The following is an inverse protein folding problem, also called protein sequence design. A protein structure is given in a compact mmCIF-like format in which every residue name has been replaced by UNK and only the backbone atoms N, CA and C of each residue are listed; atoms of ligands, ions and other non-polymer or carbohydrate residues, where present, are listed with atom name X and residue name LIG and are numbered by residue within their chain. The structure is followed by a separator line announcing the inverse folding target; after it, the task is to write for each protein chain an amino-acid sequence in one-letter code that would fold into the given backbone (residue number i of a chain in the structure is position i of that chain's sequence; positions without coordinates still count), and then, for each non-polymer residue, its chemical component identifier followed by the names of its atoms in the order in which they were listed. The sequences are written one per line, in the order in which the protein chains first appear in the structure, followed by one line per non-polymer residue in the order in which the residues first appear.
data_IF_129433542299
#
_entry.id   IF_129433542299
#
_cell.length_a   1.000
_cell.length_b   1.000
_cell.length_c   1.000
_cell.angle_alpha   90.00
_cell.angle_beta   90.00
_cell.angle_gamma   90.00
#
_symmetry.space_group_name_H-M   'P 1'
#
loop_
_entity.id
_entity.type
_entity.pdbx_description
1 polymer ?
#
# COMPACT_ATOMS: atom_id res chain seq x y z
N UNK A 1 -32.41 3.26 3.40
CA UNK A 1 -31.34 3.54 3.21
C UNK A 1 -31.68 5.54 3.89
N UNK A 2 -31.30 5.97 4.72
CA UNK A 2 -31.13 7.34 5.07
C UNK A 2 -30.38 8.30 4.38
N UNK A 3 -30.68 9.47 4.18
CA UNK A 3 -29.64 9.95 3.81
C UNK A 3 -28.04 10.33 4.61
N UNK A 4 -28.27 10.46 5.99
CA UNK A 4 -27.14 10.43 6.84
C UNK A 4 -26.30 8.99 6.29
N UNK A 5 -26.86 7.93 6.33
CA UNK A 5 -26.36 6.48 6.14
C UNK A 5 -25.39 6.57 4.61
N UNK A 6 -25.93 7.07 4.24
CA UNK A 6 -25.74 7.24 2.55
C UNK A 6 -24.93 8.27 2.85
N UNK A 7 -24.54 9.41 3.41
CA UNK A 7 -23.47 10.41 3.97
C UNK A 7 -22.30 9.52 4.65
N UNK A 8 -22.51 8.67 5.63
CA UNK A 8 -21.29 7.95 6.22
C UNK A 8 -20.76 6.83 5.29
N UNK A 9 -21.29 6.33 4.20
CA UNK A 9 -20.65 5.33 3.57
C UNK A 9 -20.36 6.57 2.73
N UNK A 10 -20.41 7.64 1.80
CA UNK A 10 -19.83 7.99 1.40
C UNK A 10 -18.53 8.70 2.15
N UNK A 11 -18.77 9.18 3.10
CA UNK A 11 -17.28 9.45 3.56
C UNK A 11 -16.23 8.46 3.88
N UNK A 12 -16.61 6.98 3.99
CA UNK A 12 -15.93 6.38 4.21
C UNK A 12 -14.96 5.40 3.07
N UNK A 13 -16.04 5.95 2.31
CA UNK A 13 -15.36 5.46 0.70
C UNK A 13 -14.18 6.43 0.59
N UNK A 14 -14.33 7.66 0.76
CA UNK A 14 -13.24 8.44 0.56
C UNK A 14 -12.10 8.34 1.19
N UNK A 15 -12.36 8.05 2.79
CA UNK A 15 -11.28 7.76 3.73
C UNK A 15 -10.03 6.27 3.04
N UNK A 16 -11.05 5.61 2.78
CA UNK A 16 -10.29 4.38 2.25
C UNK A 16 -9.60 4.64 0.97
N UNK A 17 -10.25 5.17 0.30
CA UNK A 17 -9.84 5.51 -1.42
C UNK A 17 -8.41 6.73 -0.85
N UNK A 18 -8.64 7.45 0.48
CA UNK A 18 -7.16 8.47 0.43
C UNK A 18 -6.27 7.46 0.88
N UNK A 19 -6.51 5.99 2.06
CA UNK A 19 -5.22 5.15 2.36
C UNK A 19 -4.73 4.66 1.34
N UNK A 20 -5.30 4.27 0.48
CA UNK A 20 -4.73 3.25 -0.65
C UNK A 20 -4.07 4.30 -1.77
N UNK A 21 -4.52 5.36 -2.07
CA UNK A 21 -3.81 6.10 -2.82
C UNK A 21 -2.80 6.57 -1.86
N UNK A 22 -2.79 6.75 -0.39
CA UNK A 22 -0.92 6.72 0.14
C UNK A 22 -0.27 5.79 0.29
N UNK A 23 -0.89 4.47 0.65
CA UNK A 23 -0.12 3.27 0.73
C UNK A 23 0.09 3.52 -0.87
N UNK A 24 -0.08 3.86 -2.10
CA UNK A 24 0.52 3.01 -3.15
C UNK A 24 1.27 4.08 -3.52
N UNK A 25 1.13 5.84 -3.45
CA UNK A 25 2.86 6.27 -3.16
C UNK A 25 3.84 5.72 -2.74
N UNK A 26 3.61 5.31 -0.83
CA UNK A 26 4.53 4.40 -0.64
C UNK A 26 5.22 3.78 -1.10
N UNK A 27 4.23 2.62 -1.54
CA UNK A 27 4.98 1.58 -2.34
C UNK A 27 5.80 1.89 -3.63
N UNK A 28 5.81 3.08 -3.95
CA UNK A 28 6.32 3.73 -5.31
C UNK A 28 7.48 4.15 -5.08
N UNK A 29 7.80 4.44 -3.80
CA UNK A 29 9.35 4.97 -3.27
C UNK A 29 9.80 3.91 -2.56
N UNK A 30 9.04 3.41 -1.92
CA UNK A 30 9.90 1.83 -1.51
C UNK A 30 10.17 0.90 -2.48
N UNK A 31 9.19 1.00 -3.64
CA UNK A 31 10.00 0.06 -5.01
C UNK A 31 11.50 0.32 -5.68
N UNK A 32 11.16 2.16 -5.66
CA UNK A 32 12.72 2.87 -5.99
C UNK A 32 13.89 2.74 -5.36
N UNK A 33 13.91 2.47 -3.88
CA UNK A 33 14.71 2.79 -2.56
C UNK A 33 14.97 1.04 -2.79
N UNK A 34 14.36 0.14 -2.77
CA UNK A 34 14.62 -1.23 -3.49
C UNK A 34 15.72 -1.19 -4.50
N UNK A 35 15.39 -0.56 -5.96
CA UNK A 35 16.42 -0.57 -7.13
C UNK A 35 17.80 0.16 -6.84
N UNK A 36 17.56 0.71 -5.86
CA UNK A 36 18.73 1.94 -5.43
C UNK A 36 20.00 1.25 -4.20
N UNK A 37 18.94 -0.07 -3.67
CA UNK A 37 19.99 -0.83 -2.72
C UNK A 37 20.31 -1.67 -4.09
N UNK A 38 19.78 -2.30 -4.74
CA UNK A 38 20.13 -3.45 -6.19
C UNK A 38 21.38 -2.66 -6.77
N UNK A 39 21.53 -1.53 -6.89
CA UNK A 39 22.39 -0.91 -7.63
C UNK A 39 23.53 -0.60 -6.59
N UNK A 40 23.42 -0.37 -5.49
CA UNK A 40 24.60 -0.17 -4.60
C UNK A 40 25.04 -1.47 -4.19
N UNK A 41 24.50 -2.53 -4.66
CA UNK A 41 25.31 -3.94 -4.09
C UNK A 41 25.94 -4.41 -4.86
N UNK A 42 25.34 -4.16 -6.32
CA UNK A 42 26.17 -4.33 -7.79
C UNK A 42 27.60 -3.27 -7.52
N UNK A 43 27.48 -2.33 -7.38
CA UNK A 43 28.69 -1.71 -7.23
C UNK A 43 29.28 -1.55 -6.00
N UNK A 44 28.83 -2.35 -4.80
CA UNK A 44 29.92 -2.66 -3.81
C UNK A 44 31.13 -3.10 -3.94
N UNK A 45 32.23 -2.58 -3.43
CA UNK A 45 34.07 -3.07 -3.48
C UNK A 45 33.49 -3.51 -2.17
N UNK A 46 33.48 -3.42 -0.85
CA UNK A 46 34.22 -4.10 0.23
C UNK A 46 32.94 -5.27 0.53
N UNK A 47 33.62 -6.25 0.91
CA UNK A 47 32.67 -7.59 1.03
C UNK A 47 31.13 -6.94 2.55
N UNK A 48 32.42 -6.39 3.42
CA UNK A 48 31.22 -5.79 4.64
C UNK A 48 30.46 -4.93 4.02
N UNK A 49 30.50 -3.85 3.60
CA UNK A 49 29.11 -3.04 3.11
C UNK A 49 28.62 -3.70 2.26
N UNK A 50 29.05 -4.79 1.42
CA UNK A 50 28.18 -5.50 0.00
C UNK A 50 27.06 -6.19 1.65
N UNK A 51 27.53 -6.93 2.80
CA UNK A 51 26.67 -7.89 3.49
C UNK A 51 25.80 -6.92 4.09
N UNK A 52 25.77 -5.47 4.65
CA UNK A 52 24.97 -4.50 5.14
C UNK A 52 23.90 -4.28 4.04
N UNK A 53 24.56 -3.95 3.05
CA UNK A 53 23.58 -3.52 2.22
C UNK A 53 22.58 -4.35 1.50
N UNK A 54 22.86 -5.71 1.67
CA UNK A 54 21.98 -7.19 1.62
C UNK A 54 21.07 -7.29 2.45
N UNK A 55 21.40 -7.11 3.41
CA UNK A 55 20.50 -6.94 4.77
C UNK A 55 19.50 -6.13 5.25
N UNK A 56 20.05 -4.68 4.26
CA UNK A 56 19.13 -3.97 4.57
C UNK A 56 18.21 -3.95 3.28
N UNK A 57 18.44 -4.45 1.95
CA UNK A 57 17.76 -5.10 0.77
C UNK A 57 16.70 -5.96 1.36
N UNK A 58 17.22 -6.73 2.04
CA UNK A 58 16.20 -8.21 2.69
C UNK A 58 15.05 -7.64 3.21
N UNK A 59 15.21 -6.45 4.22
CA UNK A 59 14.54 -5.94 5.36
C UNK A 59 13.58 -5.05 4.62
N UNK A 60 14.01 -4.41 3.30
CA UNK A 60 13.04 -3.31 2.77
C UNK A 60 12.26 -4.16 1.36
N UNK A 61 12.22 -5.06 1.39
CA UNK A 61 11.59 -6.76 0.74
C UNK A 61 10.34 -6.91 1.44
N UNK A 62 10.68 -6.75 2.79
CA UNK A 62 9.87 -7.23 3.54
C UNK A 62 8.62 -6.09 4.23
N UNK A 63 9.28 -5.25 3.92
CA UNK A 63 8.43 -3.51 4.25
C UNK A 63 7.78 -3.30 2.83
N UNK A 64 7.95 -3.69 1.56
CA UNK A 64 7.41 -3.68 0.20
C UNK A 64 6.18 -5.16 0.72
N UNK A 65 6.60 -6.21 1.22
CA UNK A 65 5.79 -6.96 1.27
C UNK A 65 4.13 -6.73 2.30
N UNK A 66 4.71 -5.85 3.02
CA UNK A 66 3.66 -5.80 4.61
C UNK A 66 3.16 -4.66 3.62
N UNK A 67 3.59 -3.76 3.38
CA UNK A 67 2.30 -2.63 2.92
C UNK A 67 1.51 -3.18 1.41
N UNK A 68 2.32 -3.85 0.79
CA UNK A 68 1.31 -4.88 -0.27
C UNK A 68 -0.02 -5.34 0.52
N UNK A 69 0.35 -5.63 1.39
CA UNK A 69 -0.44 -6.44 2.06
C UNK A 69 -2.24 -5.51 2.27
N UNK A 70 -1.23 -4.62 3.41
CA UNK A 70 -1.86 -3.34 3.50
C UNK A 70 -3.25 -3.22 2.51
N UNK A 71 -2.61 -2.81 1.59
CA UNK A 71 -3.20 -1.96 0.50
C UNK A 71 -4.14 -3.26 0.08
N UNK A 72 -3.48 -3.90 -0.15
CA UNK A 72 -4.81 -5.50 -0.57
C UNK A 72 -5.90 -5.54 0.62
N UNK A 73 -6.00 -5.66 1.69
CA UNK A 73 -6.93 -5.11 2.60
C UNK A 73 -7.44 -4.24 2.71
N UNK A 74 -6.78 -3.07 2.29
CA UNK A 74 -8.08 -2.13 2.20
C UNK A 74 -8.79 -1.49 0.88
N UNK A 75 -8.35 -2.37 0.06
CA UNK A 75 -9.38 -2.61 -1.14
C UNK A 75 -10.46 -3.03 -1.08
N UNK A 76 -9.95 -4.41 -0.61
CA UNK A 76 -10.88 -5.45 -0.53
C UNK A 76 -12.13 -4.42 0.53
N UNK A 77 -11.73 -3.77 2.09
CA UNK A 77 -12.69 -3.12 2.38
C UNK A 77 -13.65 -2.37 1.23
N UNK A 78 -12.76 -1.64 0.37
CA UNK A 78 -13.73 -0.28 -0.40
C UNK A 78 -14.30 -0.98 -1.16
N UNK A 79 -14.09 -2.12 -1.84
CA UNK A 79 -14.75 -3.31 -2.56
C UNK A 79 -16.33 -3.43 -1.86
N UNK A 80 -15.86 -3.80 -0.72
CA UNK A 80 -17.14 -4.28 0.55
C UNK A 80 -18.65 -3.20 0.46
N UNK A 81 -17.85 -1.64 0.85
CA UNK A 81 -18.53 -0.17 1.08
C UNK A 81 -19.35 0.12 -0.13
N UNK A 82 -18.55 -0.42 -1.18
CA UNK A 82 -19.12 -0.04 -2.78
C UNK A 82 -20.26 -0.93 -2.70
N UNK A 83 -19.81 -2.11 -2.88
CA UNK A 83 -21.10 -3.40 -2.85
C UNK A 83 -22.35 -2.94 -2.06
N UNK A 84 -21.80 -2.45 -0.85
CA UNK A 84 -23.57 -2.25 0.51
C UNK A 84 -24.13 -1.02 -0.59
N UNK A 85 -23.39 0.02 -0.79
CA UNK A 85 -23.70 1.26 -1.49
C UNK A 85 -24.25 1.13 -2.32
N UNK A 86 -23.77 0.29 -3.73
CA UNK A 86 -24.81 -0.35 -4.79
C UNK A 86 -26.05 -0.87 -4.16
N UNK A 87 -26.14 -1.88 -3.17
CA UNK A 87 -27.29 -2.45 -2.95
C UNK A 87 -28.31 -1.85 -2.13
N UNK A 88 -27.99 -0.80 -1.55
CA UNK A 88 -28.74 0.36 -0.88
C UNK A 88 -29.01 1.53 -1.67
N UNK A 89 -28.49 1.26 -3.24
CA UNK A 89 -29.45 2.22 -4.76
C UNK A 89 -30.31 1.83 -5.07
N UNK A 90 -30.26 0.16 -5.23
CA UNK A 90 -30.82 -0.43 -5.78
C UNK A 90 -32.54 -0.13 -6.05
N UNK A 91 -32.85 -0.07 -4.54
CA UNK A 91 -34.29 0.24 -4.10
C UNK A 91 -34.40 1.55 -3.95
#
# INVERSE_FOLDING_TARGET
MTIEERHEIEIKYCELKWIINSLQTQLTQMERDKRNLEKAIAGAYFQDIKLALEQSYVKKCQEVDEVRQLKIDYTNKLLKIHDEYLKATED
#
